data_IF_999518500767
#
_entry.id   IF_999518500767
#
_cell.length_a   1.000
_cell.length_b   1.000
_cell.length_c   1.000
_cell.angle_alpha   90.00
_cell.angle_beta   90.00
_cell.angle_gamma   90.00
#
_symmetry.space_group_name_H-M   'P 1'
#
loop_
_entity.id
_entity.type
_entity.pdbx_description
1 polymer ?
#
# COMPACT_ATOMS: atom_id res chain seq x y z
N UNK A 1 -38.08 -14.25 -11.16
CA UNK A 1 -38.57 -12.42 -11.08
C UNK A 1 -36.97 -12.12 -11.87
N UNK A 2 -37.00 -10.95 -12.39
CA UNK A 2 -35.99 -10.50 -12.92
C UNK A 2 -34.72 -9.73 -11.90
N UNK A 3 -33.60 -10.13 -12.01
CA UNK A 3 -32.77 -9.26 -10.80
C UNK A 3 -32.76 -8.45 -11.73
N UNK A 4 -33.19 -6.63 -11.20
CA UNK A 4 -32.93 -5.68 -11.82
C UNK A 4 -31.69 -5.57 -11.07
N UNK A 5 -31.07 -4.63 -12.32
CA UNK A 5 -29.37 -3.87 -11.47
C UNK A 5 -29.62 -3.05 -10.29
N UNK A 6 -28.93 -3.79 -9.20
CA UNK A 6 -28.84 -3.12 -7.84
C UNK A 6 -29.02 -1.19 -8.07
N UNK A 7 -29.94 -0.67 -7.76
CA UNK A 7 -30.17 0.58 -7.62
C UNK A 7 -29.17 1.25 -7.59
N UNK A 8 -27.81 1.16 -6.79
CA UNK A 8 -26.79 1.51 -5.94
C UNK A 8 -25.53 1.68 -7.15
N UNK A 9 -25.65 0.48 -8.33
CA UNK A 9 -24.02 0.35 -9.33
C UNK A 9 -24.55 1.19 -9.88
N UNK A 10 -25.12 2.20 -10.78
CA UNK A 10 -25.29 3.59 -11.15
C UNK A 10 -24.44 4.65 -10.51
N UNK A 11 -24.99 4.69 -8.55
CA UNK A 11 -24.38 5.79 -7.93
C UNK A 11 -23.05 4.84 -8.05
N UNK A 12 -22.57 4.36 -8.03
CA UNK A 12 -21.12 3.75 -7.34
C UNK A 12 -20.47 4.33 -8.90
N UNK A 13 -20.92 4.57 -10.04
CA UNK A 13 -20.18 4.36 -11.15
C UNK A 13 -20.34 6.18 -11.57
N UNK A 14 -21.10 6.65 -11.52
CA UNK A 14 -21.87 7.90 -11.83
C UNK A 14 -22.21 9.00 -11.38
N UNK A 15 -22.20 8.71 -9.99
CA UNK A 15 -22.54 10.05 -9.48
C UNK A 15 -21.50 11.16 -8.88
N UNK A 16 -21.71 12.38 -9.22
CA UNK A 16 -20.99 13.28 -9.04
C UNK A 16 -20.01 13.60 -7.89
N UNK A 17 -20.76 12.84 -7.04
CA UNK A 17 -20.14 13.13 -5.24
C UNK A 17 -19.32 12.03 -5.05
N UNK A 18 -17.99 12.21 -4.53
CA UNK A 18 -17.35 10.85 -4.11
C UNK A 18 -17.64 10.21 -3.11
N UNK A 19 -18.14 11.31 -2.46
CA UNK A 19 -19.02 10.34 -0.85
C UNK A 19 -20.28 9.56 -1.39
N UNK A 20 -21.06 9.87 -2.20
CA UNK A 20 -21.77 9.33 -2.56
C UNK A 20 -21.64 7.80 -3.20
N UNK A 21 -21.06 8.14 -4.22
CA UNK A 21 -20.33 6.82 -4.91
C UNK A 21 -19.60 5.85 -3.87
N UNK A 22 -18.90 6.50 -2.88
CA UNK A 22 -18.45 5.33 -1.59
C UNK A 22 -19.77 4.90 -0.93
N UNK A 23 -20.44 5.84 0.05
CA UNK A 23 -21.75 5.51 0.29
C UNK A 23 -22.12 4.00 -0.06
N UNK A 24 -22.78 4.61 -1.56
CA UNK A 24 -23.54 3.00 -2.58
C UNK A 24 -22.64 2.11 -2.39
N UNK A 25 -21.26 2.19 -2.71
CA UNK A 25 -20.56 0.82 -2.31
C UNK A 25 -20.42 0.42 -0.81
N UNK A 26 -20.00 1.30 0.40
CA UNK A 26 -20.39 0.74 1.61
C UNK A 26 -21.61 0.03 1.88
N UNK A 27 -23.21 0.57 1.06
CA UNK A 27 -24.22 -0.04 1.03
C UNK A 27 -24.05 -1.89 0.02
N UNK A 28 -23.92 -1.22 -0.78
CA UNK A 28 -23.50 -2.87 -1.59
C UNK A 28 -22.53 -3.92 -0.95
N UNK A 29 -21.57 -3.86 0.11
CA UNK A 29 -20.33 -4.50 0.83
C UNK A 29 -20.95 -4.96 1.67
N UNK A 30 -22.27 -3.86 2.86
CA UNK A 30 -23.38 -4.71 3.63
C UNK A 30 -23.81 -6.21 3.00
N UNK A 31 -24.45 -5.82 1.80
CA UNK A 31 -24.86 -6.57 1.49
C UNK A 31 -24.78 -7.50 0.39
N UNK A 32 -23.30 -7.48 0.39
CA UNK A 32 -22.36 -8.24 -0.23
C UNK A 32 -22.48 -10.06 -0.60
N UNK A 33 -23.63 -10.79 0.53
CA UNK A 33 -24.26 -12.22 0.08
C UNK A 33 -24.60 -12.11 -1.01
N UNK A 34 -25.69 -11.18 -1.34
CA UNK A 34 -26.27 -10.60 -2.52
C UNK A 34 -25.83 -10.62 -3.79
N UNK A 35 -24.57 -10.15 -3.65
CA UNK A 35 -23.27 -9.60 -4.87
C UNK A 35 -22.05 -10.14 -4.99
N UNK A 36 -22.01 -11.39 -4.49
CA UNK A 36 -20.84 -12.10 -4.38
C UNK A 36 -19.73 -12.08 -5.78
N UNK A 37 -20.44 -12.47 -7.21
CA UNK A 37 -19.55 -12.81 -8.52
C UNK A 37 -19.43 -11.26 -8.90
N UNK A 38 -20.45 -9.97 -8.38
CA UNK A 38 -20.50 -8.56 -8.81
C UNK A 38 -19.00 -8.03 -8.42
N UNK A 39 -19.36 -7.85 -6.59
CA UNK A 39 -18.77 -6.70 -5.89
C UNK A 39 -17.19 -7.18 -6.06
N UNK A 40 -16.84 -7.82 -6.35
CA UNK A 40 -15.40 -8.07 -6.28
C UNK A 40 -14.82 -7.06 -8.09
N UNK A 41 -15.09 -7.53 -9.45
CA UNK A 41 -15.46 -6.95 -10.22
C UNK A 41 -15.39 -4.90 -10.46
N UNK A 42 -16.92 -4.94 -9.62
CA UNK A 42 -16.96 -3.55 -9.45
C UNK A 42 -16.08 -2.87 -8.31
N UNK A 43 -15.52 -3.28 -7.48
CA UNK A 43 -14.12 -2.86 -6.71
C UNK A 43 -12.97 -2.53 -7.35
N UNK A 44 -12.94 -3.78 -8.19
CA UNK A 44 -11.48 -3.71 -9.11
C UNK A 44 -11.61 -2.70 -9.87
N UNK A 45 -12.81 -2.34 -10.90
CA UNK A 45 -13.03 -1.48 -11.55
C UNK A 45 -13.40 -0.06 -10.79
N UNK A 46 -13.32 0.23 -9.44
CA UNK A 46 -13.72 1.37 -8.44
C UNK A 46 -11.89 2.07 -8.16
N UNK A 47 -11.19 0.83 -7.90
CA UNK A 47 -9.71 1.22 -8.06
C UNK A 47 -8.88 1.48 -8.85
N UNK A 48 -9.32 0.79 -10.01
CA UNK A 48 -8.82 1.67 -11.35
C UNK A 48 -8.91 2.41 -11.91
N UNK A 49 -10.09 3.09 -11.68
CA UNK A 49 -11.22 4.07 -12.89
C UNK A 49 -11.54 5.49 -11.83
N UNK A 50 -11.85 4.99 -10.32
CA UNK A 50 -12.12 6.38 -9.90
C UNK A 50 -11.31 7.80 -9.69
N UNK A 51 -11.49 8.79 -9.99
CA UNK A 51 -10.56 9.76 -10.15
C UNK A 51 -10.71 10.08 -8.33
N UNK A 52 -11.33 9.92 -7.13
CA UNK A 52 -11.23 10.04 -6.15
C UNK A 52 -10.90 9.16 -5.27
N UNK A 53 -10.39 9.64 -4.22
CA UNK A 53 -9.92 8.17 -3.05
C UNK A 53 -11.00 8.22 -2.15
N UNK A 54 -11.58 8.44 -2.05
CA UNK A 54 -12.86 7.80 -0.45
C UNK A 54 -13.34 6.94 -1.31
N UNK A 55 -13.97 6.40 -2.64
CA UNK A 55 -14.60 5.24 -3.39
C UNK A 55 -13.07 4.05 -3.37
N UNK A 56 -11.72 4.28 -3.94
CA UNK A 56 -10.87 3.89 -4.29
C UNK A 56 -10.54 3.23 -2.83
N UNK A 57 -11.05 4.11 -1.43
CA UNK A 57 -10.15 3.29 -0.11
C UNK A 57 -11.41 2.17 0.24
N UNK A 58 -12.54 2.68 -0.06
CA UNK A 58 -13.76 1.79 0.08
C UNK A 58 -13.39 0.48 -0.81
N UNK A 59 -13.02 0.12 -2.36
CA UNK A 59 -13.16 -0.27 -3.05
C UNK A 59 -11.70 -1.42 -2.56
N UNK A 60 -10.58 -0.59 -2.16
CA UNK A 60 -9.53 -1.63 -1.86
C UNK A 60 -9.89 -2.65 -0.66
N UNK A 61 -10.19 -2.13 0.59
CA UNK A 61 -11.02 -2.33 1.62
C UNK A 61 -11.59 -3.69 1.80
N UNK A 62 -12.65 -3.50 0.90
CA UNK A 62 -13.33 -4.78 0.40
C UNK A 62 -12.46 -5.77 0.05
N UNK A 63 -11.31 -5.54 -0.99
CA UNK A 63 -10.70 -6.82 -1.67
C UNK A 63 -9.65 -7.02 -0.53
N UNK A 64 -9.57 -6.71 0.07
CA UNK A 64 -8.15 -6.59 1.63
C UNK A 64 -9.08 -7.59 2.61
N UNK A 65 -10.77 -7.26 2.63
CA UNK A 65 -11.27 -8.12 3.29
C UNK A 65 -11.45 -9.69 3.48
N UNK A 66 -11.19 -10.39 2.13
CA UNK A 66 -10.89 -11.67 2.10
C UNK A 66 -9.63 -11.50 0.81
N UNK A 67 -8.69 -11.64 1.32
CA UNK A 67 -7.61 -11.62 0.14
C UNK A 67 -7.58 -13.11 -0.36
N UNK A 68 -8.00 -14.02 -0.11
CA UNK A 68 -8.08 -15.64 -0.83
C UNK A 68 -9.31 -15.37 -2.08
N UNK A 69 -9.89 -15.06 -1.61
CA UNK A 69 -11.30 -14.94 -2.92
C UNK A 69 -10.52 -14.01 -4.18
N UNK A 70 -10.34 -12.77 -3.47
CA UNK A 70 -9.78 -11.62 -3.69
C UNK A 70 -8.65 -11.43 -4.65
N UNK A 71 -7.91 -12.84 -4.67
CA UNK A 71 -6.43 -12.30 -4.36
C UNK A 71 -6.02 -12.36 -6.13
N UNK A 72 -7.25 -12.76 -7.71
CA UNK A 72 -6.39 -12.22 -8.51
C UNK A 72 -7.06 -10.24 -9.18
N UNK A 73 -8.09 -10.57 -8.36
CA UNK A 73 -8.61 -9.02 -8.45
C UNK A 73 -7.38 -7.80 -7.66
N UNK A 74 -7.02 -8.79 -6.56
CA UNK A 74 -5.21 -7.61 -5.71
C UNK A 74 -4.67 -7.93 -6.55
N UNK A 75 -4.40 -8.94 -7.55
CA UNK A 75 -3.24 -8.86 -8.50
C UNK A 75 -3.64 -7.56 -9.42
N UNK A 76 -4.71 -7.52 -10.59
CA UNK A 76 -4.92 -6.25 -11.13
C UNK A 76 -4.71 -5.58 -10.94
N UNK A 77 -5.18 -4.78 -10.08
CA UNK A 77 -5.17 -3.29 -9.10
C UNK A 77 -4.11 -3.15 -8.65
N UNK A 78 -2.93 -4.28 -8.32
CA UNK A 78 -1.61 -3.72 -7.46
C UNK A 78 -1.14 -2.42 -8.44
N UNK A 79 -0.57 -2.34 -9.76
CA UNK A 79 0.48 -1.12 -9.99
C UNK A 79 -0.43 -0.17 -10.35
N UNK A 80 -1.70 0.15 -10.13
CA UNK A 80 -2.79 1.00 -9.52
C UNK A 80 -2.96 1.54 -8.71
N UNK A 81 -3.29 0.58 -7.61
CA UNK A 81 -3.12 1.10 -6.07
C UNK A 81 -1.62 1.35 -5.46
N UNK A 82 -0.68 1.27 -6.22
CA UNK A 82 0.74 1.28 -5.25
C UNK A 82 1.11 2.09 -5.84
N UNK A 83 0.61 3.07 -6.95
CA UNK A 83 1.12 4.47 -7.28
C UNK A 83 -0.23 5.39 -7.21
N UNK A 84 -0.98 4.84 -6.37
CA UNK A 84 -2.61 5.74 -5.94
C UNK A 84 -1.80 7.15 -5.28
N UNK A 85 -2.22 8.32 -5.34
CA UNK A 85 -2.14 9.52 -4.91
C UNK A 85 -2.58 9.44 -3.56
N UNK A 86 -3.46 8.53 -2.88
CA UNK A 86 -3.21 8.68 -1.64
C UNK A 86 -2.55 7.47 -0.81
N UNK A 87 -2.02 7.80 0.36
CA UNK A 87 -1.42 7.04 1.08
C UNK A 87 -1.71 6.00 1.54
N UNK A 88 -2.92 5.92 2.22
CA UNK A 88 -4.07 4.62 2.48
C UNK A 88 -4.11 3.79 1.50
N UNK A 89 -4.38 4.36 0.17
CA UNK A 89 -4.82 3.19 -1.16
C UNK A 89 -3.60 2.16 -0.78
N UNK A 90 -2.18 3.43 -1.04
CA UNK A 90 -0.87 2.71 -1.39
C UNK A 90 -0.33 1.30 -0.26
N UNK A 91 -0.50 2.07 0.43
CA UNK A 91 -0.14 0.94 2.16
C UNK A 91 -0.98 -0.16 2.18
N UNK A 92 -2.23 0.28 2.03
CA UNK A 92 -3.20 -1.15 1.80
C UNK A 92 -2.47 -2.12 0.94
N UNK A 93 -2.17 -1.90 -0.67
CA UNK A 93 -1.62 -2.62 -1.21
C UNK A 93 -0.60 -3.24 -0.91
N UNK A 94 0.23 -2.85 -0.23
CA UNK A 94 1.49 -2.88 0.08
C UNK A 94 1.51 -4.63 0.83
N UNK A 95 0.45 -3.86 2.09
CA UNK A 95 -0.10 -4.97 3.36
C UNK A 95 -0.64 -6.51 2.49
N UNK A 96 -1.26 -6.11 1.51
CA UNK A 96 -1.76 -7.24 0.53
C UNK A 96 -0.57 -7.82 -0.20
N UNK A 97 0.16 -7.21 -0.46
CA UNK A 97 1.32 -8.02 -1.66
C UNK A 97 1.86 -9.39 -1.25
N UNK A 98 2.51 -9.23 0.46
CA UNK A 98 2.63 -10.81 1.14
C UNK A 98 1.91 -11.86 0.10
N UNK A 99 0.28 -11.71 0.57
CA UNK A 99 -0.02 -13.02 -0.25
C UNK A 99 -0.06 -13.10 -1.87
N UNK A 100 0.24 -12.03 -2.49
CA UNK A 100 0.75 -12.46 -4.21
C UNK A 100 1.75 -12.96 -4.18
N UNK A 101 2.39 -12.30 -3.61
CA UNK A 101 3.91 -13.23 -3.24
C UNK A 101 4.38 -14.18 -2.85
N UNK A 102 2.98 -15.05 -2.03
CA UNK A 102 2.54 -16.99 -1.71
C UNK A 102 2.59 -17.60 -2.81
N UNK A 103 1.44 -16.92 -3.61
CA UNK A 103 1.27 -17.88 -4.85
C UNK A 103 1.97 -17.66 -6.29
N UNK A 104 2.45 -18.43 -6.69
CA UNK A 104 3.59 -19.13 -7.64
C UNK A 104 3.35 -18.46 -9.02
N UNK A 105 2.02 -18.02 -9.59
CA UNK A 105 1.61 -17.17 -10.22
C UNK A 105 1.67 -16.27 -10.24
N UNK A 106 1.64 -15.68 -9.07
CA UNK A 106 1.55 -13.54 -9.19
C UNK A 106 2.95 -13.25 -8.81
N UNK A 107 3.80 -14.48 -7.95
CA UNK A 107 4.82 -13.61 -7.16
C UNK A 107 6.34 -13.16 -7.90
N UNK A 108 6.72 -13.78 -9.40
CA UNK A 108 7.28 -13.21 -10.34
C UNK A 108 7.29 -11.53 -10.56
N UNK A 109 5.97 -11.44 -11.26
CA UNK A 109 5.46 -10.33 -11.20
C UNK A 109 4.78 -9.09 -10.09
N UNK A 110 4.30 -9.50 -9.06
CA UNK A 110 4.19 -8.77 -7.82
C UNK A 110 5.81 -8.18 -7.32
N UNK A 111 7.13 -9.07 -7.50
CA UNK A 111 8.05 -9.11 -6.96
C UNK A 111 8.37 -7.64 -7.87
N UNK A 112 8.57 -7.82 -9.28
CA UNK A 112 8.80 -6.75 -10.50
C UNK A 112 8.49 -5.59 -9.92
N UNK A 113 7.15 -5.49 -9.76
CA UNK A 113 6.48 -4.28 -9.78
C UNK A 113 6.95 -3.65 -8.31
N UNK A 114 7.05 -4.45 -7.19
CA UNK A 114 7.43 -3.74 -6.01
C UNK A 114 9.00 -3.32 -6.18
N UNK A 115 9.55 -4.01 -6.58
CA UNK A 115 11.15 -3.38 -7.32
C UNK A 115 11.42 -1.95 -7.43
N UNK A 116 10.51 -1.27 -8.45
CA UNK A 116 10.05 0.07 -8.96
C UNK A 116 9.90 0.91 -7.54
N UNK A 117 9.33 0.23 -6.39
CA UNK A 117 8.56 1.12 -4.74
C UNK A 117 9.69 1.07 -3.87
N UNK A 118 11.36 0.62 -3.89
CA UNK A 118 11.65 0.41 -2.83
C UNK A 118 12.53 1.99 -2.21
N UNK A 119 12.79 2.97 -3.01
CA UNK A 119 13.38 4.19 -2.72
C UNK A 119 12.33 4.76 -2.41
N UNK A 120 10.65 4.52 -2.37
CA UNK A 120 9.60 5.54 -2.41
C UNK A 120 9.70 6.08 -0.97
N UNK A 121 9.74 7.12 -1.01
CA UNK A 121 9.75 7.93 0.74
C UNK A 121 8.78 7.62 1.59
N UNK A 122 7.59 7.12 1.12
CA UNK A 122 6.50 6.69 2.01
C UNK A 122 6.16 5.42 2.17
N UNK A 123 6.00 4.83 1.15
CA UNK A 123 6.21 3.26 0.74
C UNK A 123 7.36 2.34 0.83
N UNK A 124 8.51 2.91 0.57
CA UNK A 124 9.53 2.21 0.33
C UNK A 124 10.30 1.01 1.47
N UNK A 125 10.11 1.42 2.73
CA UNK A 125 10.86 0.49 3.82
C UNK A 125 9.63 -0.02 3.97
N UNK A 126 8.44 -0.19 3.50
CA UNK A 126 7.36 -1.24 3.89
C UNK A 126 7.68 -2.51 2.80
N UNK A 127 7.68 -1.80 1.18
CA UNK A 127 8.12 -2.44 -0.06
C UNK A 127 9.16 -3.55 0.57
N UNK A 128 10.10 -3.02 0.97
CA UNK A 128 11.66 -3.34 0.90
C UNK A 128 11.07 -4.73 2.36
N UNK A 129 10.59 -4.37 3.44
CA UNK A 129 10.22 -5.02 4.05
C UNK A 129 9.70 -6.85 3.95
N UNK A 130 8.54 -6.33 3.03
CA UNK A 130 7.76 -7.47 2.01
C UNK A 130 8.65 -8.18 1.23
N UNK A 131 9.59 -7.55 0.55
CA UNK A 131 10.83 -8.49 -0.42
C UNK A 131 11.86 -9.06 0.44
N UNK A 132 11.40 -8.75 1.70
CA UNK A 132 12.97 -9.95 2.84
C UNK A 132 14.02 -9.01 2.84
N UNK A 133 13.83 -7.77 2.83
CA UNK A 133 14.83 -7.20 2.87
C UNK A 133 15.33 -6.85 4.62
N UNK A 134 16.80 -7.37 5.27
CA UNK A 134 16.59 -6.99 6.67
C UNK A 134 16.35 -5.44 7.12
N UNK A 135 16.08 -5.37 7.83
CA UNK A 135 15.98 -3.61 8.56
C UNK A 135 17.31 -3.44 8.45
N UNK A 136 17.36 -2.22 7.63
CA UNK A 136 18.56 -1.44 7.84
C UNK A 136 19.02 -1.04 9.30
N UNK A 137 20.03 -1.73 10.12
CA UNK A 137 20.85 -1.71 10.97
C UNK A 137 20.64 -0.19 11.57
N UNK A 138 20.15 0.07 12.08
CA UNK A 138 20.12 1.85 12.76
C UNK A 138 21.55 1.90 13.31
N UNK A 139 22.74 2.55 12.73
CA UNK A 139 23.64 2.85 13.66
C UNK A 139 23.03 3.37 15.17
N UNK A 140 23.83 2.14 15.98
CA UNK A 140 23.70 3.02 17.36
C UNK A 140 23.88 4.48 17.91
N UNK A 141 23.35 5.17 18.02
CA UNK A 141 23.22 6.51 18.18
C UNK A 141 24.69 6.92 19.11
N UNK A 142 25.02 6.01 20.40
CA UNK A 142 25.48 6.01 21.14
C UNK A 142 27.09 5.64 20.02
N UNK A 143 27.15 4.92 19.41
CA UNK A 143 28.50 4.08 18.38
C UNK A 143 29.15 5.75 17.86
N UNK A 144 28.07 6.37 17.65
CA UNK A 144 28.46 8.03 16.77
C UNK A 144 28.90 9.05 17.63
N UNK A 145 28.29 8.68 18.71
CA UNK A 145 28.47 9.76 19.82
C UNK A 145 29.58 9.55 20.18
N UNK A 146 30.40 8.41 20.20
CA UNK A 146 31.47 7.69 21.01
C UNK A 146 32.62 7.99 20.28
N UNK A 147 31.87 8.29 18.83
CA UNK A 147 33.09 8.07 17.73
C UNK A 147 33.62 9.22 17.59
N UNK A 148 32.78 10.57 17.36
CA UNK A 148 32.75 11.81 17.60
C UNK A 148 33.48 12.14 18.64
N UNK A 149 32.98 12.27 20.25
CA UNK A 149 33.78 12.01 21.36
C UNK A 149 35.52 11.76 20.97
N UNK A 150 35.76 10.41 20.87
CA UNK A 150 36.99 10.21 20.41
C UNK A 150 37.54 10.30 19.55
N UNK A 151 36.99 11.31 17.96
CA UNK A 151 37.58 11.98 17.44
C UNK A 151 37.94 13.59 17.61
N UNK A 152 37.25 13.98 18.43
CA UNK A 152 37.28 15.42 18.91
C UNK A 152 38.57 15.34 20.14
N UNK A 153 38.43 14.07 20.93
CA UNK A 153 39.56 14.21 22.18
C UNK A 153 41.26 13.58 21.32
N UNK A 154 41.15 12.63 19.57
CA UNK A 154 42.29 13.12 19.50
C UNK A 154 43.45 14.50 18.87
N UNK A 155 41.92 15.38 18.36
CA UNK A 155 42.80 16.40 18.24
C UNK A 155 43.14 17.37 18.84
N UNK A 156 42.57 17.02 19.91
CA UNK A 156 43.45 18.30 21.08
C UNK A 156 44.51 17.55 22.17
N UNK A 157 45.12 15.98 21.13
CA UNK A 157 46.38 15.72 22.13
C UNK A 157 47.88 16.02 21.26
N UNK A 158 47.33 16.38 19.75
CA UNK A 158 48.78 17.24 18.89
C UNK A 158 48.45 18.60 19.28
N UNK A 159 47.65 19.77 20.07
CA UNK A 159 47.85 20.46 20.57
C UNK A 159 48.67 20.88 22.22
N UNK A 160 49.94 20.18 21.56
CA UNK A 160 50.84 20.06 23.11
C UNK A 160 51.30 21.64 22.88
N UNK A 161 50.92 22.80 23.86
CA UNK A 161 51.59 23.96 24.34
C UNK A 161 53.02 24.39 24.11
N UNK A 162 53.35 24.75 23.34
CA UNK A 162 55.09 25.04 23.58
C UNK A 162 54.91 26.09 24.00
N UNK A 163 55.29 26.03 25.60
CA UNK A 163 55.39 26.62 26.64
C UNK A 163 56.77 27.05 26.41
N UNK A 164 57.38 28.52 26.08
CA UNK A 164 58.50 28.92 25.86
C UNK A 164 59.56 28.37 27.55
#
# INVERSE_FOLDING_TARGET
MGLGESPLIPLVRFDPSPYVRAAALRCLILDSKYHQDELPQLCESVVLLDADAEPRLVAIRYLQSDLAKNIHHIFRVLPKAIEDTDDEVRRIMVDMCPVLLAVEEYAADTVKELQEWTEDVEIGTAVRAVLGEAPAEKPDPVEHILADMMSALRVNIDDTIDCY
#
